data_IF_500426828327
#
_entry.id   IF_500426828327
#
_cell.length_a   1.000
_cell.length_b   1.000
_cell.length_c   1.000
_cell.angle_alpha   90.00
_cell.angle_beta   90.00
_cell.angle_gamma   90.00
#
_symmetry.space_group_name_H-M   'P 1'
#
loop_
_entity.id
_entity.type
_entity.pdbx_description
1 polymer ?
#
# COMPACT_ATOMS: atom_id res chain seq x y z
N UNK A 1 9.83 -12.17 -6.87
CA UNK A 1 10.34 -11.11 -6.05
C UNK A 1 10.44 -11.30 -5.17
N UNK A 2 11.84 -11.07 -4.30
CA UNK A 2 12.41 -11.67 -2.81
C UNK A 2 11.86 -10.28 -1.89
N UNK A 3 10.73 -10.66 -0.63
CA UNK A 3 10.68 -9.66 0.37
C UNK A 3 12.02 -8.84 0.72
N UNK A 4 11.73 -7.60 1.25
CA UNK A 4 12.46 -7.27 2.30
C UNK A 4 13.22 -7.81 3.91
N UNK A 5 14.24 -8.16 3.71
CA UNK A 5 13.85 -9.10 5.30
C UNK A 5 14.14 -8.20 6.38
N UNK A 6 13.86 -8.91 7.50
CA UNK A 6 14.26 -7.47 8.88
C UNK A 6 15.13 -7.28 9.29
N UNK A 7 15.34 -5.93 9.57
CA UNK A 7 16.81 -5.15 9.75
C UNK A 7 17.31 -4.58 8.42
N UNK A 8 16.35 -4.99 7.15
CA UNK A 8 17.47 -4.49 6.12
C UNK A 8 16.97 -3.07 5.92
N UNK A 9 18.12 -2.11 5.59
CA UNK A 9 18.14 -0.57 5.46
C UNK A 9 17.38 -0.19 4.18
N UNK A 10 16.22 0.34 4.22
CA UNK A 10 14.83 0.84 3.46
C UNK A 10 16.04 2.50 2.72
N UNK A 11 15.72 2.48 1.80
CA UNK A 11 16.15 3.23 1.05
C UNK A 11 15.34 4.80 0.99
N UNK A 12 15.87 6.35 1.21
CA UNK A 12 14.89 6.89 0.90
C UNK A 12 14.42 7.33 -0.13
N UNK A 13 13.32 7.72 -0.69
CA UNK A 13 12.30 8.25 -1.50
C UNK A 13 12.94 9.77 -1.96
N UNK A 14 13.14 10.01 -2.84
CA UNK A 14 13.51 10.73 -3.52
C UNK A 14 13.36 11.18 -4.76
N UNK A 15 13.06 12.35 -5.77
CA UNK A 15 12.83 11.88 -7.45
C UNK A 15 14.11 11.43 -7.64
N UNK A 16 15.19 11.96 -7.25
CA UNK A 16 16.68 11.36 -7.97
C UNK A 16 16.64 9.35 -7.54
N UNK A 17 16.10 9.33 -6.35
CA UNK A 17 16.27 7.72 -6.41
C UNK A 17 14.90 7.13 -6.82
N UNK A 18 13.95 7.53 -7.22
CA UNK A 18 12.67 6.90 -7.65
C UNK A 18 13.09 5.99 -8.88
N UNK A 19 13.07 4.56 -8.79
CA UNK A 19 13.23 3.85 -10.01
C UNK A 19 11.86 3.34 -10.46
N UNK A 20 11.78 4.02 -11.52
CA UNK A 20 10.47 3.79 -12.33
C UNK A 20 10.77 2.81 -13.47
N UNK A 21 9.50 1.97 -13.58
CA UNK A 21 9.58 1.00 -14.30
C UNK A 21 10.02 -0.03 -13.77
N UNK A 22 10.83 -0.06 -12.54
CA UNK A 22 11.27 -1.54 -11.34
C UNK A 22 10.47 -2.07 -10.46
N UNK A 23 10.19 -3.19 -10.36
CA UNK A 23 9.46 -3.71 -9.31
C UNK A 23 9.77 -3.51 -7.59
N UNK A 24 9.29 -3.44 -7.18
CA UNK A 24 9.52 -3.66 -5.62
C UNK A 24 9.12 -4.76 -5.05
N UNK A 25 10.46 -4.81 -3.86
CA UNK A 25 10.64 -6.29 -3.35
C UNK A 25 8.85 -6.44 -2.66
N UNK A 26 8.50 -7.54 -2.98
CA UNK A 26 7.30 -8.03 -2.13
C UNK A 26 7.14 -7.94 -0.95
N UNK A 27 6.01 -8.00 0.03
CA UNK A 27 5.54 -7.94 0.67
C UNK A 27 4.72 -9.11 0.87
N UNK A 28 4.59 -10.14 2.10
CA UNK A 28 3.10 -11.39 2.62
C UNK A 28 3.04 -10.82 3.80
N UNK A 29 1.30 -11.45 4.12
CA UNK A 29 1.22 -11.26 5.23
C UNK A 29 -0.09 -11.83 5.49
N UNK A 30 -0.26 -12.62 6.65
CA UNK A 30 -1.41 -13.67 6.31
C UNK A 30 -2.85 -13.15 7.34
N UNK A 31 -3.63 -13.36 6.69
CA UNK A 31 -4.82 -12.56 6.79
C UNK A 31 -5.50 -13.72 8.25
N UNK A 32 -6.21 -13.44 9.38
CA UNK A 32 -6.01 -14.08 10.63
C UNK A 32 -7.17 -13.46 11.05
N UNK A 33 -8.15 -14.01 11.87
CA UNK A 33 -9.19 -13.87 13.05
C UNK A 33 -8.21 -12.86 14.15
N UNK A 34 -6.77 -12.50 14.00
CA UNK A 34 -6.70 -11.29 14.71
C UNK A 34 -6.32 -9.85 14.37
N UNK A 35 -5.75 -10.56 12.59
CA UNK A 35 -5.59 -9.67 12.01
C UNK A 35 -7.26 -8.75 11.61
N UNK A 36 -7.95 -9.56 11.16
CA UNK A 36 -9.71 -8.78 11.08
C UNK A 36 -9.92 -8.16 12.62
N UNK A 37 -9.83 -8.77 13.54
CA UNK A 37 -10.52 -7.91 14.53
C UNK A 37 -9.32 -6.91 15.15
N UNK A 38 -7.81 -6.65 15.26
CA UNK A 38 -7.53 -5.73 15.13
C UNK A 38 -8.24 -4.64 14.04
N UNK A 39 -8.31 -4.79 12.96
CA UNK A 39 -8.34 -3.93 11.76
C UNK A 39 -10.13 -3.47 11.65
N UNK A 40 -11.15 -3.88 12.54
CA UNK A 40 -12.39 -3.80 12.64
C UNK A 40 -12.40 -2.96 14.20
N UNK A 41 -11.88 -3.29 15.08
CA UNK A 41 -12.09 -2.52 16.27
C UNK A 41 -11.56 -1.26 16.13
N UNK A 42 -10.02 -1.42 15.99
CA UNK A 42 -9.14 -0.03 15.63
C UNK A 42 -9.27 1.11 14.54
N UNK A 43 -9.46 0.47 13.28
CA UNK A 43 -9.43 1.34 12.15
C UNK A 43 -10.64 1.62 11.72
N UNK A 44 -11.72 0.90 11.44
CA UNK A 44 -12.91 0.49 10.49
C UNK A 44 -14.34 0.75 11.86
N UNK A 45 -14.19 0.37 13.01
CA UNK A 45 -14.81 0.41 13.88
C UNK A 45 -16.58 -0.20 13.35
N UNK A 46 -16.16 -1.36 12.72
CA UNK A 46 -17.29 -2.35 12.33
C UNK A 46 -17.68 -3.25 12.93
N UNK A 47 -18.93 -3.37 13.09
CA UNK A 47 -19.73 -5.10 13.89
C UNK A 47 -20.15 -5.76 12.24
N UNK A 48 -20.30 -5.52 11.42
CA UNK A 48 -20.31 -6.44 10.67
C UNK A 48 -20.40 -7.93 10.42
N UNK A 49 -21.33 -8.90 10.17
CA UNK A 49 -20.85 -9.87 10.47
C UNK A 49 -19.64 -10.59 9.02
N UNK A 50 -19.45 -9.89 8.38
CA UNK A 50 -18.73 -10.33 6.91
C UNK A 50 -17.50 -10.07 7.40
N UNK A 51 -17.33 -9.12 8.53
CA UNK A 51 -15.83 -8.78 8.94
C UNK A 51 -15.11 -9.07 10.22
N UNK A 52 -16.14 -9.71 11.21
CA UNK A 52 -16.00 -10.15 12.34
C UNK A 52 -16.61 -11.57 12.64
N UNK A 53 -15.92 -12.27 14.01
CA UNK A 53 -16.26 -13.19 14.24
C UNK A 53 -15.42 -14.47 14.03
N UNK A 54 -15.66 -15.84 13.82
CA UNK A 54 -14.96 -16.57 13.57
C UNK A 54 -14.13 -17.11 12.40
N UNK A 55 -14.69 -16.67 11.24
CA UNK A 55 -15.01 -16.38 9.64
C UNK A 55 -14.89 -15.06 9.17
N UNK A 56 -14.44 -14.45 9.35
CA UNK A 56 -14.20 -13.28 8.65
C UNK A 56 -13.95 -13.21 7.39
N UNK A 57 -13.91 -12.05 6.28
CA UNK A 57 -12.73 -11.83 5.18
C UNK A 57 -12.74 -10.43 5.47
N UNK A 58 -11.63 -10.25 4.63
CA UNK A 58 -10.66 -8.74 4.66
C UNK A 58 -11.81 -8.22 4.67
N UNK A 59 -11.66 -6.49 5.35
CA UNK A 59 -12.48 -5.66 4.64
C UNK A 59 -12.07 -4.80 3.58
N UNK A 60 -12.90 -4.23 2.55
CA UNK A 60 -12.06 -3.25 1.65
C UNK A 60 -10.64 -2.43 1.67
N UNK A 61 -11.35 -1.63 2.55
CA UNK A 61 -10.21 -1.08 3.12
C UNK A 61 -8.83 -1.63 3.66
N UNK A 62 -9.05 -2.38 3.92
CA UNK A 62 -7.87 -3.49 4.63
C UNK A 62 -6.59 -3.75 3.03
N UNK A 63 -7.41 -4.45 2.25
CA UNK A 63 -6.97 -4.44 1.09
C UNK A 63 -6.11 -3.37 0.69
N UNK A 64 -7.20 -1.94 0.30
CA UNK A 64 -6.27 -0.70 -0.10
C UNK A 64 -5.44 -0.61 0.61
N UNK A 65 -5.42 -0.90 1.64
CA UNK A 65 -4.31 -0.07 2.46
C UNK A 65 -2.70 -0.69 1.98
N UNK A 66 -3.12 -2.17 1.31
CA UNK A 66 -1.95 -2.40 1.19
C UNK A 66 -0.87 -1.45 0.24
N UNK A 67 -1.29 -0.58 -0.53
CA UNK A 67 -0.43 0.29 -1.34
C UNK A 67 0.87 1.23 -0.55
N UNK A 68 -0.24 1.59 0.48
CA UNK A 68 0.60 2.53 1.48
C UNK A 68 2.19 1.26 1.93
N UNK A 69 1.36 0.77 2.85
CA UNK A 69 2.47 -0.69 3.35
C UNK A 69 3.82 -0.89 2.34
N UNK A 70 3.27 -1.19 1.43
CA UNK A 70 3.92 -1.56 0.31
C UNK A 70 4.95 -1.01 0.00
N UNK A 71 4.80 0.70 -0.16
CA UNK A 71 5.41 1.60 -0.30
C UNK A 71 6.55 2.00 1.03
N UNK A 72 6.13 1.69 2.12
CA UNK A 72 6.70 1.80 2.96
C UNK A 72 8.02 0.59 3.11
N UNK A 73 7.29 -0.77 2.93
CA UNK A 73 8.14 -1.36 2.84
C UNK A 73 9.41 -1.38 2.59
N UNK A 74 9.55 -0.68 1.39
CA UNK A 74 10.15 -0.73 0.20
C UNK A 74 10.94 0.88 0.89
N UNK A 75 10.80 1.66 1.32
CA UNK A 75 11.17 2.87 1.15
C UNK A 75 11.00 3.76 2.37
N UNK A 76 12.07 4.41 3.08
CA UNK A 76 11.41 5.43 4.52
C UNK A 76 11.23 6.21 4.06
N UNK A 77 9.85 6.78 4.46
CA UNK A 77 9.01 7.87 4.05
C UNK A 77 8.99 8.23 5.22
N UNK A 78 9.30 9.83 5.82
CA UNK A 78 9.00 10.32 6.83
C UNK A 78 7.63 11.00 7.00
N UNK A 79 6.87 11.49 5.92
CA UNK A 79 6.12 11.31 6.10
C UNK A 79 4.92 11.11 4.44
N UNK A 80 3.80 11.27 4.61
CA UNK A 80 3.28 10.70 2.84
C UNK A 80 1.80 11.37 3.39
N UNK A 81 0.87 11.57 2.22
CA UNK A 81 -0.20 11.88 1.75
C UNK A 81 -1.13 10.97 0.75
N UNK A 82 -1.77 10.21 1.14
CA UNK A 82 -2.55 9.12 0.02
C UNK A 82 -3.51 10.48 -0.53
N UNK A 83 -3.44 10.54 -2.11
CA UNK A 83 -4.31 11.59 -2.74
C UNK A 83 -5.05 10.59 -3.85
N UNK A 84 -4.79 9.49 -4.10
CA UNK A 84 -5.74 8.52 -4.71
C UNK A 84 -5.57 7.42 -5.19
N UNK A 85 -6.31 6.77 -5.26
CA UNK A 85 -6.27 5.21 -5.75
C UNK A 85 -7.41 4.77 -6.64
N UNK A 86 -6.93 3.78 -7.39
CA UNK A 86 -8.45 3.15 -8.32
C UNK A 86 -7.84 1.79 -7.60
N UNK A 87 -8.92 1.25 -7.77
CA UNK A 87 -8.85 -0.37 -7.12
C UNK A 87 -10.16 -1.12 -6.66
N UNK A 88 -9.22 -2.69 -8.09
CA UNK A 88 -10.60 -3.67 -8.51
C UNK A 88 -10.29 -4.49 -7.97
N UNK A 89 -11.57 -5.09 -6.61
CA UNK A 89 -11.21 -6.09 -5.96
C UNK A 89 -11.75 -7.57 -7.02
N UNK A 90 -10.70 -8.26 -7.14
CA UNK A 90 -11.54 -9.53 -7.79
C UNK A 90 -11.69 -11.00 -7.03
N UNK A 91 -11.05 -10.77 -5.69
CA UNK A 91 -11.60 -12.15 -4.50
C UNK A 91 -11.71 -11.56 -3.93
N UNK A 92 -12.21 -12.22 -2.46
CA UNK A 92 -12.18 -11.89 -1.36
C UNK A 92 -11.08 -12.37 -0.87
N UNK A 93 -11.06 -12.22 0.45
CA UNK A 93 -9.82 -12.67 1.27
C UNK A 93 -10.31 -13.38 3.00
N UNK A 94 -10.67 -14.83 2.60
CA UNK A 94 -11.65 -15.54 3.92
C UNK A 94 -9.81 -15.60 4.64
N UNK A 95 -10.22 -15.82 6.21
CA UNK A 95 -9.47 -16.26 7.21
C UNK A 95 -8.45 -17.81 6.45
N UNK A 96 -6.77 -17.46 6.93
CA UNK A 96 -6.29 -18.73 6.47
C UNK A 96 -5.68 -18.53 5.19
N UNK A 97 -5.91 -16.95 4.32
CA UNK A 97 -5.48 -16.52 3.38
C UNK A 97 -4.24 -16.11 3.67
N UNK A 98 -2.72 -16.69 3.03
CA UNK A 98 -1.87 -15.42 3.08
C UNK A 98 -1.62 -14.37 1.58
N UNK A 99 -1.63 -13.11 1.79
CA UNK A 99 -1.70 -12.71 0.77
C UNK A 99 -0.12 -12.00 0.37
N UNK A 100 -0.06 -12.39 -0.77
CA UNK A 100 1.51 -11.32 -1.33
C UNK A 100 1.26 -10.30 -1.98
N UNK A 101 1.96 -9.18 -1.83
CA UNK A 101 1.66 -7.63 -2.27
C UNK A 101 3.15 -7.81 -2.83
N UNK A 102 2.75 -7.21 -4.29
CA UNK A 102 3.96 -6.72 -5.22
C UNK A 102 3.85 -5.44 -6.06
N UNK A 103 4.51 -4.73 -6.11
CA UNK A 103 4.28 -3.33 -6.51
C UNK A 103 5.39 -2.62 -7.19
N UNK A 104 4.81 -2.56 -8.83
CA UNK A 104 5.74 -1.52 -9.46
C UNK A 104 5.86 -0.29 -9.96
N UNK A 105 6.68 0.69 -9.88
CA UNK A 105 6.71 2.20 -9.94
C UNK A 105 6.58 2.45 -11.17
N UNK A 106 5.40 3.21 -11.58
CA UNK A 106 4.62 3.65 -12.97
C UNK A 106 5.44 4.90 -12.59
N UNK A 107 5.42 6.19 -11.81
CA UNK A 107 6.32 7.32 -11.82
C UNK A 107 6.21 7.87 -10.97
N UNK A 108 7.24 9.11 -10.82
CA UNK A 108 7.66 10.09 -9.80
C UNK A 108 7.83 11.08 -10.43
N UNK A 109 7.02 12.44 -9.50
CA UNK A 109 7.22 13.53 -10.16
C UNK A 109 6.70 14.72 -9.17
N UNK A 110 7.50 16.44 -10.00
CA UNK A 110 6.88 17.30 -8.94
C UNK A 110 5.31 18.37 -9.50
N UNK A 111 4.93 18.31 -8.65
CA UNK A 111 3.90 19.25 -9.11
C UNK A 111 2.99 19.94 -8.12
N UNK A 112 2.90 21.36 -8.40
CA UNK A 112 2.78 22.83 -7.20
C UNK A 112 3.73 22.08 -5.91
N UNK A 113 5.00 22.10 -6.55
CA UNK A 113 6.13 21.98 -5.06
C UNK A 113 6.02 20.58 -4.32
N UNK A 114 4.90 19.79 -4.32
CA UNK A 114 4.50 18.80 -4.12
C UNK A 114 5.27 17.41 -4.37
N UNK A 115 5.76 16.44 -4.06
CA UNK A 115 6.48 15.07 -4.66
C UNK A 115 5.71 14.55 -4.98
N UNK A 116 5.33 13.68 -5.66
CA UNK A 116 4.66 12.72 -5.97
C UNK A 116 4.67 11.37 -6.49
N UNK A 117 4.44 10.10 -6.01
CA UNK A 117 4.63 9.12 -6.86
C UNK A 117 3.40 8.08 -7.16
N UNK A 118 3.54 7.43 -8.30
CA UNK A 118 2.37 6.45 -9.16
C UNK A 118 2.65 5.37 -8.81
N UNK A 119 2.38 4.04 -8.49
CA UNK A 119 2.84 2.97 -8.66
C UNK A 119 1.22 1.86 -8.66
N UNK A 120 2.02 0.42 -9.42
CA UNK A 120 0.92 -0.64 -9.25
C UNK A 120 0.95 -1.51 -8.50
N UNK A 121 0.26 -2.11 -7.59
CA UNK A 121 -0.35 -3.18 -7.09
C UNK A 121 -0.96 -4.35 -7.30
N UNK A 122 -0.66 -5.35 -7.30
CA UNK A 122 -1.21 -7.00 -7.45
C UNK A 122 -0.73 -7.72 -6.03
N UNK A 123 -1.93 -7.81 -5.74
CA UNK A 123 -2.12 -8.65 -4.42
C UNK A 123 -2.53 -10.03 -4.87
N UNK A 124 -1.81 -11.43 -4.44
CA UNK A 124 -2.52 -12.76 -5.20
C UNK A 124 -2.27 -13.42 -3.62
N UNK A 125 -3.06 -14.30 -3.66
CA UNK A 125 -2.93 -15.31 -2.51
C UNK A 125 -2.13 -16.26 -2.72
N UNK A 126 -2.06 -17.59 -2.00
CA UNK A 126 -0.32 -18.65 -2.09
C UNK A 126 -1.02 -18.72 -3.30
N UNK A 127 -2.07 -19.52 -3.50
CA UNK A 127 -2.28 -20.36 -4.52
C UNK A 127 -1.83 -19.50 -6.08
N UNK A 128 -1.55 -17.74 -6.01
CA UNK A 128 -1.35 -17.30 -7.53
C UNK A 128 -2.40 -16.76 -7.80
N UNK A 129 -3.52 -16.82 -7.44
CA UNK A 129 -4.90 -16.13 -7.59
C UNK A 129 -4.87 -14.40 -7.19
N UNK A 130 -5.38 -13.78 -8.32
CA UNK A 130 -5.46 -12.80 -7.99
C UNK A 130 -6.98 -12.20 -7.50
N UNK A 131 -6.32 -11.14 -6.09
CA UNK A 131 -6.65 -10.56 -5.31
C UNK A 131 -7.67 -9.06 -5.77
N UNK A 132 -6.62 -8.38 -5.57
CA UNK A 132 -7.11 -7.00 -6.22
C UNK A 132 -5.60 -6.47 -6.92
N UNK A 133 -6.31 -5.40 -8.04
CA UNK A 133 -5.03 -5.00 -8.61
C UNK A 133 -5.63 -2.94 -7.98
N UNK A 134 -4.46 -2.70 -7.51
CA UNK A 134 -4.41 -1.10 -6.93
C UNK A 134 -3.28 -0.45 -7.74
N UNK A 135 -4.13 0.92 -8.57
CA UNK A 135 -3.37 1.90 -8.71
C UNK A 135 -3.52 3.19 -8.00
N UNK A 136 -2.10 3.53 -7.61
CA UNK A 136 -1.89 4.40 -6.20
C UNK A 136 -1.28 5.84 -6.63
N UNK A 137 -1.61 6.76 -5.73
CA UNK A 137 -1.20 7.95 -6.17
C UNK A 137 -0.77 8.47 -4.36
N UNK A 138 0.37 8.80 -4.37
CA UNK A 138 0.75 9.45 -2.81
C UNK A 138 1.59 10.58 -2.84
N UNK A 139 1.61 11.64 -2.61
CA UNK A 139 2.41 12.65 -2.14
C UNK A 139 4.03 12.17 -1.10
N UNK A 140 4.83 12.12 -1.51
CA UNK A 140 5.67 11.62 -0.71
C UNK A 140 6.54 12.48 -0.10
N UNK A 141 6.52 13.67 -0.89
CA UNK A 141 7.05 14.89 0.21
C UNK A 141 6.20 16.52 -0.31
N UNK A 142 5.21 16.86 0.99
CA UNK A 142 4.35 17.74 1.20
C UNK A 142 5.46 19.18 0.56
N UNK A 143 5.05 19.99 0.10
CA UNK A 143 5.62 21.41 0.06
C UNK A 143 5.15 22.02 1.30
N UNK A 144 6.42 23.24 1.31
CA UNK A 144 5.86 24.02 2.61
C UNK A 144 5.42 25.20 1.69
N UNK A 145 5.03 26.18 2.63
CA UNK A 145 4.47 27.13 2.21
C UNK A 145 4.87 28.00 1.61
N UNK A 146 6.41 28.19 1.90
CA UNK A 146 7.29 29.29 1.08
C UNK A 146 7.48 28.52 -0.54
N UNK A 147 8.09 27.30 -0.48
CA UNK A 147 8.08 26.34 -1.77
C UNK A 147 6.48 27.00 -2.38
N UNK A 148 5.02 26.43 -2.12
CA UNK A 148 4.39 26.70 -2.73
C UNK A 148 3.93 28.43 -3.14
N UNK A 149 4.21 29.74 -2.59
CA UNK A 149 4.60 30.88 -3.25
C UNK A 149 5.64 31.24 -4.13
N UNK A 150 6.71 30.06 -4.55
CA UNK A 150 7.29 30.59 -5.56
C UNK A 150 6.89 30.08 -6.71
N UNK A 151 6.02 29.14 -6.49
CA UNK A 151 5.92 28.66 -7.84
C UNK A 151 4.12 28.88 -8.53
N UNK A 152 3.76 30.30 -8.05
CA UNK A 152 2.97 31.24 -8.69
C UNK A 152 2.88 31.12 -10.34
#
# INVERSE_FOLDING_TARGET
LNPIEEGQKKKSLTLETAEIGVDWAAKKADFTVETATEFTSEKQQTNNPLFVGSNPIAHPSWTAGWAEQLMRHNYDIPSSMHTRSRIQHLNVVPVGTQVIGAAHMVDAYERKAHHFVNFDVLLQDQAGEDIAQIRHWTIFKIATLEERRTEC
#
